data_IF_618252166913
#
_entry.id   IF_618252166913
#
_cell.length_a   1.000
_cell.length_b   1.000
_cell.length_c   1.000
_cell.angle_alpha   90.00
_cell.angle_beta   90.00
_cell.angle_gamma   90.00
#
_symmetry.space_group_name_H-M   'P 1'
#
loop_
_entity.id
_entity.type
_entity.pdbx_description
1 polymer ?
#
# COMPACT_ATOMS: atom_id res chain seq x y z
N UNK A 1 -18.65 -3.24 -20.92
CA UNK A 1 -17.86 -3.52 -19.49
C UNK A 1 -16.98 -2.94 -19.66
N UNK A 2 -16.55 -2.20 -18.39
CA UNK A 2 -15.02 -1.43 -18.63
C UNK A 2 -13.71 -2.00 -18.63
N UNK A 3 -12.46 -1.37 -18.95
CA UNK A 3 -11.06 -2.13 -18.90
C UNK A 3 -11.52 -2.46 -17.75
N UNK A 4 -11.56 -1.21 -16.44
CA UNK A 4 -11.44 -1.57 -15.19
C UNK A 4 -12.10 -2.79 -14.94
N UNK A 5 -12.96 -3.28 -15.08
CA UNK A 5 -13.90 -4.52 -14.84
C UNK A 5 -13.22 -5.46 -14.90
N UNK A 6 -12.59 -5.47 -16.27
CA UNK A 6 -11.87 -6.63 -16.69
C UNK A 6 -10.86 -6.86 -15.95
N UNK A 7 -9.82 -5.92 -15.39
CA UNK A 7 -8.43 -6.02 -14.62
C UNK A 7 -8.63 -5.86 -12.95
N UNK A 8 -9.82 -5.15 -12.34
CA UNK A 8 -9.54 -4.93 -10.87
C UNK A 8 -9.61 -6.23 -9.78
N UNK A 9 -9.63 -6.96 -10.44
CA UNK A 9 -9.77 -8.19 -10.01
C UNK A 9 -8.44 -8.91 -9.96
N UNK A 10 -7.25 -8.44 -10.97
CA UNK A 10 -6.21 -8.87 -11.22
C UNK A 10 -5.15 -9.78 -9.91
N UNK A 11 -5.75 -8.89 -8.43
CA UNK A 11 -5.15 -9.40 -7.28
C UNK A 11 -4.82 -10.61 -7.46
N UNK A 12 -5.51 -11.59 -7.55
CA UNK A 12 -6.13 -13.13 -7.80
C UNK A 12 -4.61 -13.59 -8.83
N UNK A 13 -4.35 -13.04 -9.25
CA UNK A 13 -3.10 -13.81 -9.80
C UNK A 13 -1.73 -13.83 -9.15
N UNK A 14 -1.45 -12.86 -8.17
CA UNK A 14 -0.13 -13.20 -7.53
C UNK A 14 -0.52 -14.14 -6.48
N UNK A 15 0.10 -14.82 -5.96
CA UNK A 15 0.11 -15.48 -5.05
C UNK A 15 0.67 -15.32 -3.56
N UNK A 16 1.16 -13.88 -3.34
CA UNK A 16 2.12 -13.15 -2.00
C UNK A 16 0.71 -12.04 -1.57
N UNK A 17 -0.39 -12.60 -1.87
CA UNK A 17 -1.33 -11.45 -1.45
C UNK A 17 -1.68 -11.72 -0.22
N UNK A 18 -2.26 -10.67 0.67
CA UNK A 18 -2.76 -10.25 2.00
C UNK A 18 -3.39 -9.71 2.06
N UNK A 19 -4.79 -9.83 3.21
CA UNK A 19 -5.56 -8.73 3.54
C UNK A 19 -5.26 -8.33 4.92
N UNK A 20 -5.18 -6.75 4.64
CA UNK A 20 -4.70 -5.51 5.65
C UNK A 20 -5.48 -4.84 5.94
N UNK A 21 -6.14 -4.07 6.68
CA UNK A 21 -6.52 -2.99 7.79
C UNK A 21 -5.66 -1.51 6.86
N UNK A 22 -6.36 -0.73 6.02
CA UNK A 22 -5.92 1.11 6.10
C UNK A 22 -6.61 1.53 6.76
N UNK A 23 -5.76 2.30 7.67
CA UNK A 23 -6.40 3.87 8.20
C UNK A 23 -6.29 5.12 8.21
N UNK A 24 -7.21 5.75 7.64
CA UNK A 24 -6.85 7.26 7.27
C UNK A 24 -7.67 8.35 8.58
N UNK A 25 -7.43 9.24 8.04
CA UNK A 25 -8.51 10.49 8.97
C UNK A 25 -10.13 10.37 8.51
N UNK A 26 -10.29 9.82 7.54
CA UNK A 26 -11.77 9.55 7.18
C UNK A 26 -12.17 8.30 7.34
N UNK A 27 -11.26 7.27 8.25
CA UNK A 27 -11.85 6.28 8.97
C UNK A 27 -11.06 4.73 8.46
N UNK A 28 -11.40 3.34 8.74
CA UNK A 28 -10.63 2.51 8.69
C UNK A 28 -11.33 2.00 7.76
N UNK A 29 -10.57 0.72 6.82
CA UNK A 29 -11.36 -0.38 5.70
C UNK A 29 -10.14 -1.51 6.02
N UNK A 30 -11.24 -2.67 6.60
CA UNK A 30 -10.68 -4.02 6.48
C UNK A 30 -10.85 -4.74 5.50
N UNK A 31 -9.85 -5.79 5.24
CA UNK A 31 -10.00 -6.50 4.05
C UNK A 31 -9.30 -6.05 2.67
N UNK A 32 -8.65 -5.10 2.90
CA UNK A 32 -7.96 -4.70 1.93
C UNK A 32 -6.68 -5.77 1.30
N UNK A 33 -6.93 -5.71 0.01
CA UNK A 33 -5.81 -6.85 -0.65
C UNK A 33 -4.33 -5.72 -1.09
N UNK A 34 -3.53 -6.49 -0.47
CA UNK A 34 -2.29 -6.12 -0.55
C UNK A 34 -1.19 -7.29 -0.75
N UNK A 35 0.02 -6.13 -1.17
CA UNK A 35 1.29 -6.80 -1.24
C UNK A 35 2.22 -6.22 -1.23
N UNK A 36 3.43 -6.87 -0.38
CA UNK A 36 4.71 -6.24 0.46
C UNK A 36 5.61 -6.77 -0.80
N UNK A 37 6.36 -5.61 -1.30
CA UNK A 37 7.38 -5.34 -1.98
C UNK A 37 8.74 -4.84 -1.72
N UNK A 38 10.03 -4.93 -1.60
CA UNK A 38 10.72 -4.32 -1.66
C UNK A 38 10.62 -2.48 -2.19
N UNK A 39 11.08 -1.72 -1.67
CA UNK A 39 11.26 -0.31 -2.06
C UNK A 39 12.26 -0.21 -3.34
N UNK A 40 11.33 0.48 -4.57
CA UNK A 40 12.56 0.90 -5.34
C UNK A 40 13.13 2.03 -5.13
N UNK A 41 14.69 1.79 -5.52
CA UNK A 41 15.57 3.33 -5.25
C UNK A 41 15.24 4.38 -5.48
N UNK A 42 14.72 4.84 -6.50
CA UNK A 42 13.58 5.84 -6.94
C UNK A 42 12.88 6.42 -5.74
N UNK A 43 12.03 5.56 -5.39
CA UNK A 43 10.87 6.14 -3.98
C UNK A 43 12.04 6.36 -2.85
N UNK A 44 12.95 5.60 -2.41
CA UNK A 44 13.64 5.64 -1.64
C UNK A 44 14.71 6.94 -1.20
N UNK A 45 15.00 7.53 -2.41
CA UNK A 45 15.66 8.81 -2.61
C UNK A 45 14.77 10.26 -2.61
N UNK A 46 13.61 9.41 -2.84
CA UNK A 46 12.26 11.00 -2.45
C UNK A 46 12.39 11.15 -1.22
N UNK A 47 12.88 10.40 -0.13
CA UNK A 47 12.38 10.68 1.42
C UNK A 47 14.08 11.27 2.11
N UNK A 48 14.10 12.04 2.00
CA UNK A 48 15.08 12.76 2.50
C UNK A 48 15.66 12.49 3.62
N UNK A 49 16.88 12.30 3.73
CA UNK A 49 17.68 12.61 4.95
C UNK A 49 17.84 11.08 5.89
N UNK A 50 16.96 10.07 5.93
CA UNK A 50 17.40 8.78 6.23
C UNK A 50 17.84 7.09 5.55
N UNK A 51 19.00 7.76 4.94
CA UNK A 51 19.45 6.16 5.43
C UNK A 51 18.95 5.17 5.83
N UNK A 52 18.05 4.64 5.53
CA UNK A 52 17.46 3.93 6.50
C UNK A 52 17.86 2.54 6.73
N UNK A 53 17.92 2.02 7.80
CA UNK A 53 18.21 0.60 8.73
C UNK A 53 17.32 -0.62 7.28
N UNK A 54 17.71 -1.39 6.93
CA UNK A 54 17.54 -2.46 6.21
C UNK A 54 15.67 -3.10 7.39
N UNK A 55 14.81 -3.32 6.30
CA UNK A 55 13.33 -3.62 6.98
C UNK A 55 12.64 -2.20 7.97
N UNK A 56 13.22 -1.04 7.96
CA UNK A 56 12.70 0.01 7.89
C UNK A 56 11.68 0.59 6.72
N UNK A 57 11.62 0.23 5.60
CA UNK A 57 10.49 0.62 4.57
C UNK A 57 10.06 -0.60 4.03
N UNK A 58 8.95 -0.21 3.54
CA UNK A 58 8.37 -1.15 2.49
C UNK A 58 7.36 -0.61 1.38
N UNK A 59 7.26 -1.00 0.15
CA UNK A 59 6.18 -0.67 -0.68
C UNK A 59 5.09 -1.48 -0.55
N UNK A 60 3.96 -1.27 0.02
CA UNK A 60 2.70 -2.02 0.14
C UNK A 60 1.68 -1.29 -1.09
N UNK A 61 1.58 -2.51 -2.60
CA UNK A 61 0.69 -1.87 -3.09
C UNK A 61 -0.83 -2.45 -3.02
N UNK A 62 -1.46 -1.96 -2.86
CA UNK A 62 -3.25 -2.18 -2.65
C UNK A 62 -4.12 -1.94 -3.53
N UNK A 63 -4.76 -3.00 -3.73
CA UNK A 63 -5.83 -2.65 -4.63
C UNK A 63 -7.23 -1.74 -4.20
N UNK A 64 -7.33 -0.87 -5.78
CA UNK A 64 -8.40 0.35 -5.16
C UNK A 64 -9.44 -0.65 -5.07
N UNK A 65 -10.45 -1.07 -5.88
CA UNK A 65 -11.49 -2.38 -5.74
C UNK A 65 -11.52 -2.81 -4.34
N UNK A 66 -10.59 -2.65 -3.29
CA UNK A 66 -11.11 -3.03 -2.04
C UNK A 66 -10.53 -2.46 -0.96
N UNK A 67 -10.16 -1.36 -1.83
CA UNK A 67 -10.25 -0.18 -0.48
C UNK A 67 -11.60 0.73 -0.10
N UNK A 68 -12.82 0.21 -0.41
CA UNK A 68 -14.06 0.76 -0.27
C UNK A 68 -14.55 2.43 -0.84
N UNK A 69 -13.72 2.50 -2.02
CA UNK A 69 -13.50 4.13 -2.64
C UNK A 69 -13.14 4.66 -2.52
N UNK A 70 -11.77 4.76 -1.48
CA UNK A 70 -10.87 5.43 -0.87
C UNK A 70 -9.50 5.23 -1.43
N UNK A 71 -8.95 6.48 -1.51
CA UNK A 71 -7.59 6.40 -2.11
C UNK A 71 -6.74 6.96 -1.13
N UNK A 72 -5.44 6.27 -1.08
CA UNK A 72 -4.35 6.41 0.36
C UNK A 72 -3.99 7.15 -0.11
N UNK A 73 -3.46 7.84 1.34
CA UNK A 73 -2.96 9.15 1.78
C UNK A 73 -1.52 8.82 2.26
N UNK A 74 -0.63 10.02 2.25
CA UNK A 74 0.66 9.70 3.15
C UNK A 74 0.00 10.89 4.71
N UNK A 75 0.68 9.39 5.92
CA UNK A 75 0.02 9.70 7.17
C UNK A 75 -0.70 8.65 7.42
N UNK A 76 -1.78 7.80 6.06
CA UNK A 76 -2.42 6.69 6.52
C UNK A 76 -1.89 5.76 7.14
N UNK A 77 -2.13 4.43 8.02
CA UNK A 77 -1.84 3.48 8.32
C UNK A 77 -2.07 1.85 7.91
N UNK A 78 -1.45 1.21 7.45
CA UNK A 78 -1.36 -0.11 6.98
C UNK A 78 -1.60 -0.82 7.80
N UNK A 79 -2.02 -1.98 8.77
CA UNK A 79 -2.15 -2.76 9.15
C UNK A 79 -2.01 -4.11 9.03
N UNK A 80 -0.96 -5.47 8.87
CA UNK A 80 -0.69 -6.11 8.19
C UNK A 80 -1.38 -7.27 9.72
N UNK A 81 -1.71 -8.67 9.15
CA UNK A 81 -3.04 -9.63 9.92
C UNK A 81 -1.25 -9.99 11.23
N UNK A 82 -0.56 -9.89 11.16
CA UNK A 82 0.49 -10.05 12.21
C UNK A 82 0.51 -9.28 13.02
N UNK A 83 0.04 -7.86 13.09
CA UNK A 83 -0.10 -6.79 13.51
C UNK A 83 1.26 -5.72 13.04
N UNK A 84 1.89 -5.60 12.28
CA UNK A 84 2.60 -4.83 11.98
C UNK A 84 1.78 -3.81 11.19
N UNK A 85 2.77 -2.82 11.69
CA UNK A 85 2.16 -1.35 11.06
C UNK A 85 2.52 -0.55 10.19
N UNK A 86 2.36 -0.06 9.44
CA UNK A 86 3.25 0.59 8.24
C UNK A 86 2.49 2.04 8.32
N UNK A 87 3.38 3.28 8.33
CA UNK A 87 2.55 4.21 8.14
C UNK A 87 3.29 4.91 6.40
N UNK A 88 1.92 5.60 5.75
CA UNK A 88 2.42 5.80 4.87
C UNK A 88 3.45 7.24 4.16
N UNK A 89 4.26 7.03 3.76
CA UNK A 89 5.06 7.70 3.46
C UNK A 89 5.11 8.79 2.18
N UNK A 90 4.65 8.08 0.72
CA UNK A 90 4.03 8.34 -0.71
C UNK A 90 3.73 7.82 -1.49
N UNK A 91 2.46 8.13 -2.02
CA UNK A 91 1.61 7.58 -2.65
C UNK A 91 1.50 7.66 -4.53
N UNK A 92 1.76 6.69 -5.06
CA UNK A 92 1.71 6.62 -6.48
C UNK A 92 1.22 5.76 -7.26
N UNK A 93 -0.15 6.22 -8.26
CA UNK A 93 -0.81 5.52 -8.28
C UNK A 93 -0.46 4.31 -9.41
N UNK A 94 -0.39 3.04 -9.60
CA UNK A 94 0.11 2.29 -10.47
C UNK A 94 -0.81 1.75 -11.03
N UNK A 95 -0.49 1.33 -12.22
CA UNK A 95 -1.32 0.33 -13.44
C UNK A 95 -2.82 0.85 -13.51
N UNK A 96 -3.23 1.21 -14.79
CA UNK A 96 -4.24 1.32 -15.18
C UNK A 96 -5.85 2.35 -13.91
N UNK A 97 -4.79 2.56 -12.87
CA UNK A 97 -5.82 3.21 -11.29
C UNK A 97 -6.45 1.85 -10.60
N UNK A 98 -5.96 0.71 -10.79
CA UNK A 98 -6.28 -0.54 -10.19
C UNK A 98 -5.74 -0.86 -9.18
N UNK A 99 -4.64 0.09 -8.77
CA UNK A 99 -3.24 -0.30 -7.76
C UNK A 99 -2.91 0.95 -7.13
N UNK A 100 -2.50 1.43 -5.97
CA UNK A 100 -2.14 2.23 -5.39
C UNK A 100 -0.94 1.39 -4.41
N UNK A 101 1.04 2.20 -4.95
CA UNK A 101 2.03 1.96 -4.77
C UNK A 101 2.06 3.12 -3.79
N UNK A 102 1.91 2.28 -2.18
CA UNK A 102 2.45 2.92 -1.01
C UNK A 102 3.80 2.86 -0.63
N UNK A 103 4.54 3.78 -0.64
CA UNK A 103 6.06 3.57 -0.29
C UNK A 103 5.51 4.13 1.54
N UNK A 104 6.43 2.87 2.28
CA UNK A 104 5.64 3.16 3.72
C UNK A 104 7.30 3.45 4.54
N UNK A 105 6.96 3.58 5.81
CA UNK A 105 8.00 3.67 7.05
C UNK A 105 7.25 2.86 7.86
N UNK A 106 7.96 1.91 8.85
CA UNK A 106 7.31 0.71 9.62
C UNK A 106 6.96 1.83 10.91
N UNK A 107 6.04 1.58 11.70
CA UNK A 107 5.17 2.60 12.15
C UNK A 107 6.02 2.35 13.58
N UNK A 108 6.76 3.12 13.97
CA UNK A 108 7.64 3.22 15.49
C UNK A 108 6.85 3.38 16.62
N UNK A 109 6.71 2.39 17.43
CA UNK A 109 5.87 2.81 18.50
C UNK A 109 6.66 3.82 19.62
#
# INVERSE_FOLDING_TARGET
MSYYDAVKDNWRAFGDIEEVAYADAAGETSGVKARVIEPDEKSLAKVDGLAALPGAYATLVLWDATLAGKKPVGGGVITQFDGTKWTVQAVQGAQWNTQWRCLCIRHRA
#
